data_IF_104101623458
#
_entry.id   IF_104101623458
#
_cell.length_a   1.000
_cell.length_b   1.000
_cell.length_c   1.000
_cell.angle_alpha   90.00
_cell.angle_beta   90.00
_cell.angle_gamma   90.00
#
_symmetry.space_group_name_H-M   'P 1'
#
loop_
_entity.id
_entity.type
_entity.pdbx_description
1 polymer ?
#
# COMPACT_ATOMS: atom_id res chain seq x y z
N UNK A 1 -15.90 -12.17 -7.93
CA UNK A 1 -16.22 -11.09 -7.39
C UNK A 1 -15.17 -9.94 -7.91
N UNK A 2 -15.38 -8.87 -7.72
CA UNK A 2 -15.13 -7.50 -8.45
C UNK A 2 -14.07 -6.98 -7.42
N UNK A 3 -13.19 -5.94 -8.52
CA UNK A 3 -11.99 -5.28 -7.85
C UNK A 3 -12.23 -4.35 -6.84
N UNK A 4 -13.42 -3.60 -6.63
CA UNK A 4 -14.17 -2.56 -5.57
C UNK A 4 -14.96 -3.83 -4.30
N UNK A 5 -15.05 -4.85 -4.49
CA UNK A 5 -15.66 -5.71 -3.75
C UNK A 5 -14.19 -6.24 -2.78
N UNK A 6 -13.04 -6.54 -3.35
CA UNK A 6 -11.91 -7.18 -2.99
C UNK A 6 -11.38 -6.27 -1.96
N UNK A 7 -11.42 -4.65 -2.42
CA UNK A 7 -10.67 -3.68 -1.98
C UNK A 7 -11.63 -3.40 -0.66
N UNK A 8 -12.46 -3.66 -0.32
CA UNK A 8 -13.53 -3.28 0.54
C UNK A 8 -13.59 -4.79 1.41
N UNK A 9 -12.92 -5.64 1.10
CA UNK A 9 -12.92 -7.06 1.78
C UNK A 9 -12.39 -6.85 3.46
N UNK A 10 -12.60 -8.11 3.84
CA UNK A 10 -11.52 -7.86 5.24
C UNK A 10 -10.18 -8.13 4.78
N UNK A 11 -10.17 -9.04 3.88
CA UNK A 11 -8.36 -9.03 3.79
C UNK A 11 -7.57 -8.23 3.22
N UNK A 12 -8.22 -7.20 2.70
CA UNK A 12 -7.64 -6.21 1.97
C UNK A 12 -7.82 -5.02 2.99
N UNK A 13 -8.45 -5.10 3.60
CA UNK A 13 -8.53 -4.14 5.25
C UNK A 13 -7.27 -4.55 6.05
N UNK A 14 -6.94 -5.80 6.33
CA UNK A 14 -5.98 -6.80 7.39
C UNK A 14 -4.89 -6.38 6.64
N UNK A 15 -4.69 -6.48 5.34
CA UNK A 15 -3.68 -6.50 4.47
C UNK A 15 -3.04 -4.93 4.76
N UNK A 16 -3.74 -3.85 4.46
CA UNK A 16 -3.53 -2.68 4.89
C UNK A 16 -3.35 -2.41 6.29
N UNK A 17 -3.87 -2.93 7.08
CA UNK A 17 -3.53 -2.14 8.56
C UNK A 17 -1.88 -2.89 8.80
N UNK A 18 -1.72 -4.55 8.48
CA UNK A 18 -0.67 -5.22 8.52
C UNK A 18 0.79 -4.48 8.42
N UNK A 19 0.62 -3.99 6.85
CA UNK A 19 1.63 -3.44 5.81
C UNK A 19 1.78 -2.06 6.01
N UNK A 20 0.80 -0.97 6.34
CA UNK A 20 0.94 0.24 6.43
C UNK A 20 2.78 1.12 7.02
N UNK A 21 2.23 0.57 8.15
CA UNK A 21 3.74 1.11 9.09
C UNK A 21 5.23 0.71 8.44
N UNK A 22 5.18 -0.17 8.25
CA UNK A 22 6.30 -0.87 7.79
C UNK A 22 6.50 -0.59 6.59
N UNK A 23 5.96 -0.46 5.64
CA UNK A 23 6.16 0.18 4.19
C UNK A 23 6.32 1.88 4.42
N UNK A 24 5.49 2.30 5.06
CA UNK A 24 5.36 3.97 5.54
C UNK A 24 7.00 3.88 5.79
N UNK A 25 7.67 3.34 6.98
CA UNK A 25 8.80 3.32 7.37
C UNK A 25 9.88 3.04 6.20
N UNK A 26 9.96 2.08 5.47
CA UNK A 26 10.98 1.63 4.62
C UNK A 26 10.81 2.36 3.87
N UNK A 27 9.76 3.64 2.95
CA UNK A 27 9.75 4.70 2.24
C UNK A 27 10.25 5.42 2.37
N UNK A 28 10.18 5.91 4.04
CA UNK A 28 10.80 6.58 4.46
C UNK A 28 12.34 6.49 4.50
N UNK A 29 12.77 6.08 4.87
CA UNK A 29 14.16 5.29 4.92
C UNK A 29 14.75 5.67 3.22
N UNK A 30 14.56 5.14 2.44
CA UNK A 30 14.76 5.15 1.04
C UNK A 30 14.27 7.06 0.22
N UNK A 31 14.06 7.21 0.97
CA UNK A 31 13.53 9.26 0.85
C UNK A 31 14.91 9.59 1.41
N UNK A 32 15.10 9.10 2.85
CA UNK A 32 16.34 10.16 3.71
C UNK A 32 17.66 10.00 2.82
N UNK A 33 17.98 8.18 2.62
CA UNK A 33 19.10 8.08 1.54
C UNK A 33 19.30 8.90 0.71
N UNK A 34 18.21 9.09 -0.08
CA UNK A 34 18.10 9.90 -1.60
C UNK A 34 18.19 11.46 -1.52
N UNK A 35 18.14 11.68 -0.54
CA UNK A 35 17.79 13.44 0.21
C UNK A 35 16.61 13.63 -0.35
N UNK A 36 15.55 13.17 -0.56
CA UNK A 36 14.28 13.55 -0.92
C UNK A 36 13.37 14.35 0.12
N UNK A 37 12.99 15.51 -0.08
CA UNK A 37 12.19 16.62 0.72
C UNK A 37 10.53 15.42 1.46
N UNK A 38 10.31 14.68 0.47
CA UNK A 38 9.08 13.74 0.85
C UNK A 38 9.19 13.04 2.21
N UNK A 39 10.73 12.78 2.48
CA UNK A 39 10.82 12.31 3.88
C UNK A 39 10.35 12.96 5.06
N UNK A 40 10.26 13.67 5.37
CA UNK A 40 9.55 15.10 5.96
C UNK A 40 7.96 15.74 6.24
N UNK A 41 7.40 14.56 4.81
CA UNK A 41 6.29 15.51 4.60
C UNK A 41 5.62 13.95 4.97
N UNK A 42 4.81 14.05 6.17
CA UNK A 42 4.25 12.83 6.54
C UNK A 42 3.05 12.64 5.69
N UNK A 43 2.08 13.64 5.48
CA UNK A 43 1.19 13.45 4.13
C UNK A 43 1.30 12.86 3.23
N UNK A 44 2.60 12.94 2.30
CA UNK A 44 3.01 12.40 1.56
C UNK A 44 3.28 11.31 1.39
N UNK A 45 4.03 10.52 2.51
CA UNK A 45 4.41 9.56 2.72
C UNK A 45 3.13 8.74 3.24
N UNK A 46 2.38 9.05 3.72
CA UNK A 46 0.94 8.08 3.65
C UNK A 46 0.28 8.31 2.12
N UNK A 47 -0.03 9.28 1.71
CA UNK A 47 -0.33 9.07 0.47
C UNK A 47 -0.50 8.01 -0.25
N UNK A 48 1.73 8.02 -0.87
CA UNK A 48 2.63 7.18 -1.61
C UNK A 48 2.25 5.62 -0.89
N UNK A 49 2.63 5.69 0.23
CA UNK A 49 2.68 4.01 1.14
C UNK A 49 1.27 3.59 0.96
N UNK A 50 0.13 4.41 0.53
CA UNK A 50 -1.31 3.56 0.04
C UNK A 50 -1.48 2.84 -1.24
N UNK A 51 -0.94 4.18 -1.94
CA UNK A 51 -0.55 4.13 -3.52
C UNK A 51 -0.07 2.54 -3.82
N UNK A 52 1.07 2.84 -3.12
CA UNK A 52 1.73 1.52 -2.84
C UNK A 52 1.08 -0.06 -2.53
N UNK A 53 0.52 -0.14 -1.32
CA UNK A 53 -0.57 -0.84 -1.12
C UNK A 53 -1.96 -1.25 -1.92
N UNK A 54 -2.09 -0.05 -2.56
CA UNK A 54 -3.28 0.06 -3.27
C UNK A 54 -3.18 -1.16 -5.04
N UNK A 55 -1.22 -0.87 -5.18
CA UNK A 55 -0.95 -1.66 -6.24
C UNK A 55 -0.83 -2.97 -5.94
N UNK A 56 0.07 -3.37 -4.87
CA UNK A 56 0.01 -4.90 -4.17
C UNK A 56 -1.55 -5.60 -4.13
N UNK A 57 -2.34 -4.74 -3.77
CA UNK A 57 -3.55 -5.45 -3.54
C UNK A 57 -4.59 -6.06 -4.47
N UNK A 58 -4.19 -5.08 -5.83
CA UNK A 58 -4.61 -5.08 -7.19
C UNK A 58 -3.92 -6.54 -7.73
N UNK A 59 -2.58 -6.93 -7.47
CA UNK A 59 -1.47 -7.85 -7.94
C UNK A 59 -2.49 -9.14 -7.59
N UNK A 60 -2.26 -8.87 -5.71
CA UNK A 60 -3.33 -9.96 -5.31
C UNK A 60 -4.74 -10.52 -6.09
N UNK A 61 -5.28 -9.47 -6.06
CA UNK A 61 -7.06 -9.80 -6.73
C UNK A 61 -6.62 -10.32 -7.91
N UNK A 62 -5.57 -9.95 -8.92
CA UNK A 62 -5.97 -10.66 -10.51
C UNK A 62 -4.85 -11.95 -10.37
N UNK A 63 -4.27 -11.97 -9.55
CA UNK A 63 -3.67 -13.32 -9.45
C UNK A 63 -4.05 -14.64 -8.79
N UNK A 64 -5.00 -14.21 -7.56
CA UNK A 64 -5.89 -14.75 -6.73
C UNK A 64 -7.35 -14.94 -6.90
N UNK A 65 -7.47 -13.96 -7.30
CA UNK A 65 -9.60 -13.49 -7.19
C UNK A 65 -10.25 -13.59 -8.53
N UNK A 66 -9.65 -12.67 -9.24
CA UNK A 66 -10.35 -12.68 -10.26
C UNK A 66 -10.68 -13.51 -11.60
N UNK A 67 -10.61 -14.97 -11.34
CA UNK A 67 -11.00 -16.01 -11.63
C UNK A 67 -11.97 -16.88 -10.92
N UNK A 68 -12.52 -16.52 -9.47
CA UNK A 68 -13.12 -17.60 -8.82
C UNK A 68 -14.71 -16.51 -8.97
#
# INVERSE_FOLDING_TARGET
MTLSEFLNSKVAKEYREENFQRMKDELRKICIDENWPIANNETALDAVTNDNIDHILIDIYEKDYKNQ
#
